data_IF_580317921172
#
_entry.id   IF_580317921172
#
_cell.length_a   1.000
_cell.length_b   1.000
_cell.length_c   1.000
_cell.angle_alpha   90.00
_cell.angle_beta   90.00
_cell.angle_gamma   90.00
#
_symmetry.space_group_name_H-M   'P 1'
#
loop_
_entity.id
_entity.type
_entity.pdbx_description
1 polymer ?
#
# COMPACT_ATOMS: atom_id res chain seq x y z
N UNK A 1 -21.59 -7.42 39.59
CA UNK A 1 -21.66 -8.80 39.54
C UNK A 1 -20.03 -9.12 40.68
N UNK A 2 -18.96 -8.56 40.86
CA UNK A 2 -18.03 -8.48 41.53
C UNK A 2 -18.43 -8.43 43.12
N UNK A 3 -19.42 -7.24 43.31
CA UNK A 3 -20.14 -6.86 44.52
C UNK A 3 -20.69 -8.22 45.35
N UNK A 4 -22.00 -9.13 44.26
CA UNK A 4 -22.13 -10.25 44.79
C UNK A 4 -21.90 -11.29 45.06
N UNK A 5 -20.61 -11.53 44.59
CA UNK A 5 -19.56 -12.80 45.30
C UNK A 5 -18.83 -12.53 46.56
N UNK A 6 -18.79 -11.61 47.37
CA UNK A 6 -18.22 -10.66 48.16
C UNK A 6 -19.33 -11.17 49.29
N UNK A 7 -20.18 -10.97 49.25
CA UNK A 7 -21.38 -11.50 50.15
C UNK A 7 -21.91 -12.79 50.36
N UNK A 8 -20.88 -13.90 50.50
CA UNK A 8 -21.80 -15.28 50.51
C UNK A 8 -22.51 -15.92 50.19
N UNK A 9 -22.71 -15.80 49.18
CA UNK A 9 -23.89 -16.08 47.75
C UNK A 9 -23.63 -17.32 47.59
N UNK A 10 -24.60 -18.25 47.56
CA UNK A 10 -24.09 -19.91 47.03
C UNK A 10 -24.44 -20.22 45.40
N UNK A 11 -24.38 -18.84 44.83
CA UNK A 11 -25.00 -18.94 43.21
C UNK A 11 -23.02 -19.01 42.35
N UNK A 12 -23.34 -20.04 41.80
CA UNK A 12 -21.86 -19.96 40.63
C UNK A 12 -22.21 -19.21 39.55
N UNK A 13 -20.54 -18.61 39.52
CA UNK A 13 -20.36 -17.52 38.43
C UNK A 13 -21.34 -17.54 37.12
N UNK A 14 -21.21 -18.92 36.88
CA UNK A 14 -22.55 -19.57 35.70
C UNK A 14 -23.84 -18.47 35.67
N UNK A 15 -24.06 -19.22 36.83
CA UNK A 15 -25.64 -18.67 37.18
C UNK A 15 -25.75 -16.97 37.31
N UNK A 16 -24.92 -16.90 37.32
CA UNK A 16 -24.81 -15.09 37.94
C UNK A 16 -24.49 -14.19 36.25
N UNK A 17 -23.37 -14.93 35.29
CA UNK A 17 -22.95 -14.64 34.15
C UNK A 17 -24.84 -14.79 33.41
N UNK A 18 -24.96 -15.63 33.36
CA UNK A 18 -26.65 -16.06 32.61
C UNK A 18 -27.84 -15.61 32.81
N UNK A 19 -27.76 -15.15 34.26
CA UNK A 19 -29.06 -13.65 35.05
C UNK A 19 -28.86 -12.56 34.02
N UNK A 20 -27.40 -12.17 33.88
CA UNK A 20 -27.10 -11.19 33.47
C UNK A 20 -27.29 -10.53 31.54
N UNK A 21 -26.97 -12.04 31.26
CA UNK A 21 -27.03 -12.25 30.06
C UNK A 21 -25.39 -12.11 29.41
N UNK A 22 -24.50 -12.30 30.21
CA UNK A 22 -22.99 -12.47 29.99
C UNK A 22 -22.61 -14.10 29.86
N UNK A 23 -21.53 -14.16 29.40
CA UNK A 23 -20.33 -15.12 29.23
C UNK A 23 -19.78 -15.47 30.49
N UNK A 24 -19.32 -16.69 30.39
CA UNK A 24 -18.11 -16.04 31.89
C UNK A 24 -16.96 -15.58 31.37
N UNK A 25 -16.84 -15.72 30.02
CA UNK A 25 -15.48 -15.23 29.68
C UNK A 25 -15.94 -13.86 29.54
N UNK A 26 -16.63 -13.26 29.34
CA UNK A 26 -17.15 -11.96 29.11
C UNK A 26 -16.61 -11.46 30.71
N UNK A 27 -16.94 -12.32 31.64
CA UNK A 27 -16.69 -11.73 33.28
C UNK A 27 -14.86 -11.56 33.13
N UNK A 28 -14.63 -12.53 32.44
CA UNK A 28 -13.03 -12.44 33.32
C UNK A 28 -12.34 -11.43 32.19
N UNK A 29 -12.50 -11.09 31.02
CA UNK A 29 -12.50 -10.51 30.51
C UNK A 29 -12.66 -8.47 30.64
N UNK A 30 -13.61 -8.62 31.49
CA UNK A 30 -13.80 -7.34 32.48
C UNK A 30 -13.55 -7.29 33.49
N UNK A 31 -12.73 -8.05 33.99
CA UNK A 31 -12.84 -7.90 36.08
C UNK A 31 -11.11 -7.57 36.20
N UNK A 32 -10.34 -7.58 35.03
CA UNK A 32 -8.59 -6.58 35.13
C UNK A 32 -8.49 -5.39 35.35
N UNK A 33 -9.92 -4.67 35.92
CA UNK A 33 -9.81 -3.07 35.90
C UNK A 33 -8.89 -2.45 34.74
N UNK A 34 -9.07 -2.72 33.85
CA UNK A 34 -8.63 -2.02 32.35
C UNK A 34 -9.70 -0.95 32.02
N UNK A 35 -11.09 -1.09 32.19
CA UNK A 35 -11.86 -0.34 31.67
C UNK A 35 -11.74 1.14 31.77
N UNK A 36 -11.09 1.30 32.64
CA UNK A 36 -10.60 3.18 32.55
C UNK A 36 -9.79 3.43 31.98
N UNK A 37 -8.78 2.40 31.78
CA UNK A 37 -7.67 3.11 30.66
C UNK A 37 -7.97 2.62 29.06
N UNK A 38 -8.93 1.75 29.15
CA UNK A 38 -9.52 1.04 27.53
C UNK A 38 -10.74 2.25 27.03
N UNK A 39 -11.49 2.88 28.20
CA UNK A 39 -12.30 4.02 27.94
C UNK A 39 -11.64 5.30 27.88
N UNK A 40 -10.48 5.25 28.61
CA UNK A 40 -9.86 6.90 28.50
C UNK A 40 -9.28 6.87 26.89
N UNK A 41 -8.77 5.57 26.10
CA UNK A 41 -7.19 5.39 25.17
C UNK A 41 -8.70 5.33 23.82
N UNK A 42 -9.92 5.41 24.07
CA UNK A 42 -10.70 5.12 22.62
C UNK A 42 -10.68 6.61 22.14
N UNK A 43 -10.94 7.26 22.74
CA UNK A 43 -11.36 8.92 22.07
C UNK A 43 -9.88 8.79 21.66
N UNK A 44 -8.54 8.86 21.76
CA UNK A 44 -7.52 9.37 21.46
C UNK A 44 -7.39 8.20 19.84
N UNK A 45 -7.77 6.79 20.22
CA UNK A 45 -7.68 6.37 18.66
C UNK A 45 -8.57 6.46 17.46
N UNK A 46 -9.57 6.83 17.65
CA UNK A 46 -10.87 7.73 17.32
C UNK A 46 -9.90 8.74 16.90
N UNK A 47 -9.52 9.50 17.25
CA UNK A 47 -8.82 10.96 16.69
C UNK A 47 -7.94 10.71 16.01
N UNK A 48 -6.55 9.63 16.45
CA UNK A 48 -5.73 9.67 15.63
C UNK A 48 -6.77 8.69 13.84
N UNK A 49 -7.54 7.81 14.07
CA UNK A 49 -7.88 7.42 13.23
C UNK A 49 -8.60 8.65 12.19
N UNK A 50 -9.29 9.50 12.61
CA UNK A 50 -9.50 10.74 11.90
C UNK A 50 -8.43 11.67 11.44
N UNK A 51 -7.69 11.70 11.62
CA UNK A 51 -6.31 12.03 11.06
C UNK A 51 -5.78 11.14 9.84
N UNK A 52 -5.66 10.17 10.44
CA UNK A 52 -5.57 9.33 9.40
C UNK A 52 -5.81 9.23 8.19
N UNK A 53 -7.36 9.37 8.27
CA UNK A 53 -8.46 8.87 7.32
C UNK A 53 -8.42 10.61 6.39
N UNK A 54 -7.94 11.93 6.90
CA UNK A 54 -7.93 12.71 6.26
C UNK A 54 -6.61 12.96 5.19
N UNK A 55 -5.62 12.20 5.50
CA UNK A 55 -4.72 11.78 5.19
C UNK A 55 -4.56 10.91 3.51
N UNK A 56 -5.57 10.05 4.15
CA UNK A 56 -5.71 8.78 3.49
C UNK A 56 -7.11 8.31 3.23
N UNK A 57 -8.03 9.01 2.72
CA UNK A 57 -9.59 8.48 3.35
C UNK A 57 -9.99 6.99 2.38
N UNK A 58 -9.38 6.50 1.95
CA UNK A 58 -9.21 5.19 1.58
C UNK A 58 -8.15 3.73 2.14
N UNK A 59 -7.60 4.07 3.34
CA UNK A 59 -6.74 3.26 3.67
C UNK A 59 -7.84 2.14 4.80
N UNK A 60 -7.45 0.92 4.37
CA UNK A 60 -8.63 -0.13 4.74
C UNK A 60 -8.27 -0.29 6.52
N UNK A 61 -8.91 -1.06 6.94
CA UNK A 61 -8.89 -0.59 8.37
C UNK A 61 -8.53 -1.56 8.67
N UNK A 62 -7.69 -2.74 8.18
CA UNK A 62 -6.50 -3.40 8.94
C UNK A 62 -5.29 -3.11 8.66
N UNK A 63 -5.17 -2.04 7.88
CA UNK A 63 -3.68 -1.45 8.01
C UNK A 63 -3.67 -0.56 8.74
N UNK A 64 -5.15 0.71 8.80
CA UNK A 64 -5.36 1.81 9.88
C UNK A 64 -4.73 1.35 11.31
N UNK A 65 -5.72 -0.39 11.49
CA UNK A 65 -5.39 -1.08 12.95
C UNK A 65 -3.83 -0.82 13.02
N UNK A 66 -2.77 -1.33 12.42
CA UNK A 66 -1.42 -1.77 11.95
C UNK A 66 -0.83 -0.45 12.35
N UNK A 67 -1.04 0.84 12.01
CA UNK A 67 -0.89 2.08 12.43
C UNK A 67 -0.54 2.37 13.45
N UNK A 68 -1.63 2.07 14.06
CA UNK A 68 -2.45 3.30 15.47
C UNK A 68 -2.10 1.98 16.32
N UNK A 69 -1.64 0.72 16.02
CA UNK A 69 -1.54 -0.69 17.16
C UNK A 69 0.12 0.24 17.39
N UNK A 70 0.84 0.51 16.03
CA UNK A 70 2.23 0.81 16.50
C UNK A 70 2.36 2.16 17.31
N UNK A 71 2.01 3.20 17.40
CA UNK A 71 1.73 4.19 17.98
C UNK A 71 1.41 4.22 19.39
N UNK A 72 0.25 2.98 19.86
CA UNK A 72 -0.21 2.94 21.26
C UNK A 72 0.54 1.49 21.72
N UNK A 73 1.35 0.86 20.77
CA UNK A 73 2.01 -0.14 21.44
C UNK A 73 2.56 0.09 23.17
N UNK A 74 3.21 1.07 23.41
CA UNK A 74 3.44 1.27 24.61
C UNK A 74 2.77 1.50 25.92
N UNK A 75 1.33 1.40 25.66
CA UNK A 75 0.36 1.89 26.42
C UNK A 75 -0.50 0.29 26.81
N UNK A 76 -0.08 -0.60 26.00
CA UNK A 76 -0.26 -1.85 26.66
C UNK A 76 -2.09 -1.93 26.16
N UNK A 77 -2.81 -0.92 26.09
CA UNK A 77 -4.20 -1.13 26.10
C UNK A 77 -5.02 -0.99 24.67
N UNK A 78 -4.33 -0.97 23.45
CA UNK A 78 -5.12 -1.06 22.58
C UNK A 78 -5.45 -1.98 22.01
N UNK A 79 -6.80 -2.32 21.51
CA UNK A 79 -8.31 -3.24 21.60
C UNK A 79 -7.77 -4.11 20.20
N UNK A 80 -8.18 -4.97 20.51
CA UNK A 80 -7.66 -6.36 19.39
C UNK A 80 -8.29 -5.76 18.07
N UNK A 81 -8.07 -6.66 16.66
CA UNK A 81 -8.36 -6.04 15.72
C UNK A 81 -9.98 -5.86 15.90
N UNK A 82 -10.74 -6.61 16.06
CA UNK A 82 -12.30 -6.86 15.34
C UNK A 82 -13.10 -5.71 16.53
N UNK A 83 -12.58 -5.40 17.61
CA UNK A 83 -12.87 -4.19 18.62
C UNK A 83 -12.57 -3.11 18.07
N UNK A 84 -11.01 -2.76 17.49
CA UNK A 84 -10.71 -1.63 16.67
C UNK A 84 -11.72 -1.18 15.44
N UNK A 85 -12.14 -2.60 14.30
CA UNK A 85 -12.92 -2.54 13.63
C UNK A 85 -14.10 -1.58 14.06
N UNK A 86 -15.39 -2.50 15.17
CA UNK A 86 -15.76 -1.90 15.56
C UNK A 86 -16.14 -0.77 16.01
N UNK A 87 -14.94 -0.09 16.90
CA UNK A 87 -14.96 1.10 17.17
C UNK A 87 -14.79 2.18 16.09
N UNK A 88 -14.18 1.83 14.84
CA UNK A 88 -14.41 2.92 13.71
C UNK A 88 -15.72 2.44 13.02
N UNK A 89 -16.71 1.37 13.08
CA UNK A 89 -18.06 1.29 12.65
C UNK A 89 -18.83 2.50 13.75
N UNK A 90 -18.67 2.54 14.81
CA UNK A 90 -20.12 3.17 15.13
C UNK A 90 -19.26 4.33 15.44
N UNK A 91 -17.86 5.04 14.91
CA UNK A 91 -17.59 6.31 14.95
C UNK A 91 -17.87 6.84 13.53
N UNK A 92 -18.49 6.05 12.41
CA UNK A 92 -18.24 6.55 11.17
C UNK A 92 -16.92 6.89 10.30
N UNK A 93 -16.42 5.92 10.83
CA UNK A 93 -14.90 6.15 10.57
C UNK A 93 -14.75 4.80 9.20
N UNK A 94 -15.92 3.68 8.83
CA UNK A 94 -15.78 2.96 7.48
C UNK A 94 -15.34 3.52 6.33
N UNK A 95 -14.32 2.68 5.48
CA UNK A 95 -14.43 3.31 4.25
C UNK A 95 -15.07 2.52 3.53
N UNK A 96 -15.44 3.79 2.76
CA UNK A 96 -16.94 3.43 1.63
C UNK A 96 -16.42 2.96 0.23
N UNK A 97 -16.11 1.97 0.04
CA UNK A 97 -15.62 1.22 -1.54
C UNK A 97 -16.82 1.75 -3.00
N UNK A 98 -16.09 2.66 -3.45
CA UNK A 98 -16.45 3.29 -4.49
C UNK A 98 -16.01 2.37 -6.12
N UNK A 99 -16.72 1.66 -6.51
CA UNK A 99 -16.33 1.10 -8.11
C UNK A 99 -16.47 2.23 -9.51
N UNK A 100 -15.23 2.02 -9.98
CA UNK A 100 -15.27 3.13 -10.91
C UNK A 100 -15.07 2.33 -12.13
N UNK A 101 -15.47 2.58 -13.64
CA UNK A 101 -15.33 2.23 -14.77
C UNK A 101 -13.66 2.48 -14.61
N UNK A 102 -12.68 1.08 -15.73
CA UNK A 102 -11.59 0.86 -16.23
C UNK A 102 -11.75 1.45 -17.17
N UNK A 103 -10.87 2.43 -17.91
CA UNK A 103 -10.66 2.93 -19.05
C UNK A 103 -8.89 2.13 -19.41
N UNK A 104 -8.91 1.80 -20.62
CA UNK A 104 -8.14 1.28 -21.75
C UNK A 104 -6.86 2.29 -21.91
N UNK A 105 -5.65 2.41 -21.84
CA UNK A 105 -5.10 3.46 -21.72
C UNK A 105 -3.22 3.13 -22.32
N UNK A 106 -3.22 2.02 -23.24
CA UNK A 106 -2.06 1.52 -23.79
C UNK A 106 -2.07 1.45 -25.22
N UNK A 107 -1.57 2.17 -26.19
CA UNK A 107 -1.47 1.99 -27.65
C UNK A 107 -0.14 1.39 -27.51
N UNK A 108 0.08 -0.05 -28.08
CA UNK A 108 1.63 -0.89 -27.96
C UNK A 108 1.42 -1.06 -29.65
N UNK A 109 0.46 -0.78 -30.64
CA UNK A 109 0.39 -0.87 -32.34
C UNK A 109 1.40 0.31 -33.03
N UNK A 110 2.62 0.22 -32.25
CA UNK A 110 3.94 0.89 -32.84
C UNK A 110 5.18 0.38 -33.45
N UNK A 111 5.38 1.11 -34.32
CA UNK A 111 6.78 0.42 -34.89
C UNK A 111 8.14 0.86 -34.42
N UNK A 112 7.91 1.13 -32.72
CA UNK A 112 9.21 1.22 -32.05
C UNK A 112 9.91 -0.11 -32.02
N UNK A 113 11.42 -0.34 -31.50
CA UNK A 113 11.80 -1.24 -31.14
C UNK A 113 11.31 -2.02 -29.17
N UNK A 114 10.89 -3.37 -29.45
CA UNK A 114 10.51 -3.87 -28.16
C UNK A 114 11.74 -4.68 -27.85
N UNK A 115 11.73 -4.43 -26.23
CA UNK A 115 12.99 -5.16 -25.67
C UNK A 115 12.50 -6.38 -25.18
N UNK A 116 13.20 -7.17 -24.91
CA UNK A 116 13.05 -8.64 -24.06
C UNK A 116 12.27 -8.55 -22.97
N UNK A 117 11.51 -9.44 -22.06
CA UNK A 117 11.26 -9.29 -20.48
C UNK A 117 12.53 -10.24 -20.03
N UNK A 118 12.98 -9.36 -19.23
CA UNK A 118 14.51 -9.86 -18.31
C UNK A 118 14.03 -10.20 -16.84
N UNK A 119 12.70 -9.98 -16.46
CA UNK A 119 11.96 -10.32 -15.07
C UNK A 119 11.22 -11.02 -14.74
N UNK A 120 11.09 -11.92 -15.77
CA UNK A 120 10.00 -13.10 -15.53
C UNK A 120 10.57 -13.55 -15.03
N UNK A 121 10.02 -14.55 -13.99
CA UNK A 121 10.51 -15.30 -12.42
C UNK A 121 11.40 -14.56 -12.10
N UNK A 122 11.85 -13.37 -11.79
CA UNK A 122 12.98 -12.98 -10.86
C UNK A 122 12.35 -12.08 -9.88
N UNK A 123 12.62 -12.57 -8.57
CA UNK A 123 12.50 -12.30 -7.40
C UNK A 123 13.14 -11.66 -7.00
N UNK A 124 13.39 -10.11 -6.90
CA UNK A 124 14.22 -9.12 -6.44
C UNK A 124 14.64 -9.20 -5.01
N UNK A 125 15.98 -9.20 -4.15
CA UNK A 125 16.47 -9.65 -3.20
C UNK A 125 16.94 -8.27 -2.86
N UNK A 126 16.95 -6.79 -2.92
CA UNK A 126 17.56 -5.86 -2.75
C UNK A 126 16.31 -4.87 -3.34
N UNK A 127 16.93 -3.26 -2.60
CA UNK A 127 16.33 -2.07 -3.60
C UNK A 127 17.21 -2.35 -5.04
N UNK A 128 16.45 -1.28 -5.97
CA UNK A 128 17.21 -1.07 -6.82
C UNK A 128 17.63 -2.22 -7.90
N UNK A 129 17.47 -3.21 -7.86
CA UNK A 129 16.96 -4.33 -8.56
C UNK A 129 16.55 -3.89 -9.85
N UNK A 130 15.25 -3.91 -10.04
CA UNK A 130 13.90 -3.73 -10.86
C UNK A 130 13.33 -2.67 -10.29
N UNK A 131 12.78 -2.17 -11.36
CA UNK A 131 12.33 -0.75 -11.31
C UNK A 131 11.01 -1.10 -12.44
N UNK A 132 9.86 -0.65 -12.00
CA UNK A 132 8.81 -1.12 -13.03
C UNK A 132 8.03 0.61 -13.42
N UNK A 133 7.69 0.66 -14.35
CA UNK A 133 6.50 1.43 -14.97
C UNK A 133 5.72 1.82 -15.20
N UNK A 134 4.58 2.53 -15.05
CA UNK A 134 3.18 2.32 -15.50
C UNK A 134 2.84 3.74 -15.52
N UNK A 135 1.85 3.83 -16.59
CA UNK A 135 0.89 5.04 -16.60
C UNK A 135 -0.66 5.37 -16.59
N UNK A 136 -1.09 6.04 -15.46
CA UNK A 136 -2.67 6.02 -15.45
C UNK A 136 -3.15 6.97 -15.86
N UNK A 137 -4.23 7.11 -16.06
CA UNK A 137 -4.99 8.72 -15.89
C UNK A 137 -5.53 9.44 -14.75
N UNK A 138 -5.96 10.66 -14.55
CA UNK A 138 -6.43 11.01 -13.40
C UNK A 138 -7.25 12.27 -13.42
N UNK A 139 -8.63 12.04 -13.23
CA UNK A 139 -9.61 13.14 -13.75
C UNK A 139 -9.37 13.69 -12.62
N UNK A 140 -9.51 15.41 -13.30
CA UNK A 140 -9.44 16.71 -12.91
C UNK A 140 -10.32 17.27 -13.15
N UNK A 141 -10.88 18.61 -13.25
CA UNK A 141 -11.81 19.94 -13.03
C UNK A 141 -11.95 20.17 -14.45
N UNK A 142 -10.48 20.65 -15.07
CA UNK A 142 -10.08 20.86 -16.42
C UNK A 142 -9.64 19.91 -17.21
N UNK A 143 -10.12 18.64 -16.75
CA UNK A 143 -10.30 17.34 -17.87
C UNK A 143 -9.30 16.53 -17.24
N UNK A 144 -8.49 15.66 -18.27
CA UNK A 144 -7.60 14.33 -17.50
C UNK A 144 -6.70 14.55 -17.73
N UNK A 145 -5.65 14.34 -16.92
CA UNK A 145 -4.49 14.80 -16.74
C UNK A 145 -3.61 12.84 -16.98
N UNK A 146 -2.50 12.40 -16.51
CA UNK A 146 -1.63 11.27 -16.42
C UNK A 146 -0.77 11.69 -15.41
N UNK A 147 -0.36 10.16 -14.94
CA UNK A 147 0.31 10.17 -14.15
C UNK A 147 1.46 8.86 -14.46
N UNK A 148 2.69 9.49 -14.12
CA UNK A 148 3.36 8.44 -14.50
C UNK A 148 3.86 8.02 -13.56
N UNK A 149 4.22 6.92 -13.17
CA UNK A 149 5.24 6.29 -11.63
C UNK A 149 6.35 5.41 -11.75
N UNK A 150 6.85 5.76 -11.81
CA UNK A 150 8.06 4.30 -11.13
C UNK A 150 8.20 4.06 -9.74
N UNK A 151 7.88 2.33 -9.92
CA UNK A 151 8.17 1.93 -8.52
C UNK A 151 9.11 0.95 -8.17
N UNK A 152 10.03 0.88 -7.07
CA UNK A 152 10.70 -0.53 -7.02
C UNK A 152 10.19 -1.73 -6.70
N UNK A 153 10.49 -2.91 -7.42
CA UNK A 153 9.94 -3.93 -7.00
C UNK A 153 9.98 -4.77 -5.46
N UNK A 154 11.16 -4.23 -4.87
CA UNK A 154 11.43 -4.53 -3.91
C UNK A 154 10.83 -4.28 -2.86
N UNK A 155 10.67 -3.40 -2.21
CA UNK A 155 10.18 -2.36 -1.69
C UNK A 155 8.69 -2.00 -1.86
N UNK A 156 8.46 -1.66 -2.87
CA UNK A 156 6.94 -0.93 -3.56
C UNK A 156 7.43 0.22 -3.44
N UNK A 157 8.20 1.10 -3.32
CA UNK A 157 8.67 2.49 -2.53
C UNK A 157 8.45 3.16 -4.55
N UNK A 158 7.53 4.07 -4.44
CA UNK A 158 7.73 5.22 -5.06
C UNK A 158 8.90 6.01 -5.67
N UNK A 159 9.86 5.48 -6.54
CA UNK A 159 11.09 6.16 -6.55
C UNK A 159 10.99 7.74 -7.37
N UNK A 160 10.01 7.35 -8.15
CA UNK A 160 10.44 8.36 -9.26
C UNK A 160 8.48 9.06 -9.40
N UNK A 161 7.82 10.19 -9.99
CA UNK A 161 6.45 10.05 -10.62
C UNK A 161 6.68 11.70 -11.30
N UNK A 162 5.54 11.52 -12.35
CA UNK A 162 5.42 13.00 -12.86
C UNK A 162 3.73 13.45 -13.21
N UNK A 163 3.54 14.36 -13.28
CA UNK A 163 1.62 14.46 -13.78
C UNK A 163 2.02 15.56 -14.79
N UNK A 164 1.12 14.97 -15.61
CA UNK A 164 0.93 15.95 -17.37
C UNK A 164 -0.28 16.00 -17.69
N UNK A 165 -0.30 17.03 -18.42
CA UNK A 165 -1.78 17.20 -19.40
C UNK A 165 -1.97 16.03 -20.33
N UNK A 166 -0.97 15.59 -21.17
CA UNK A 166 -0.79 14.91 -22.05
C UNK A 166 0.11 13.65 -21.92
N UNK A 167 -0.32 12.67 -22.88
CA UNK A 167 0.76 11.35 -23.17
C UNK A 167 2.18 11.45 -23.14
N UNK A 168 2.53 12.91 -23.75
CA UNK A 168 3.53 13.01 -24.49
C UNK A 168 5.27 12.51 -23.53
N UNK A 169 6.14 11.86 -23.83
CA UNK A 169 7.33 11.01 -23.66
C UNK A 169 8.02 11.72 -22.00
N UNK A 170 7.47 13.18 -22.58
CA UNK A 170 8.38 14.22 -21.53
C UNK A 170 8.14 13.84 -19.79
N UNK A 171 6.93 13.65 -19.83
CA UNK A 171 6.31 13.26 -18.14
C UNK A 171 6.54 11.66 -17.47
N UNK A 172 6.56 10.87 -18.47
CA UNK A 172 7.21 9.76 -17.72
C UNK A 172 9.06 10.32 -17.61
N UNK A 173 9.71 10.58 -18.70
CA UNK A 173 10.89 10.73 -18.66
C UNK A 173 11.17 11.74 -17.22
N UNK A 174 10.62 12.78 -16.87
CA UNK A 174 10.59 13.28 -15.91
C UNK A 174 10.62 12.69 -14.60
N UNK A 175 9.63 11.23 -14.51
CA UNK A 175 9.52 10.54 -13.79
C UNK A 175 10.93 10.07 -13.58
N UNK A 176 11.54 9.51 -14.59
CA UNK A 176 12.70 8.30 -14.75
C UNK A 176 14.24 9.32 -14.56
N UNK A 177 13.80 10.79 -14.77
CA UNK A 177 14.98 11.45 -14.11
C UNK A 177 15.46 11.52 -12.62
N UNK A 178 13.87 11.90 -12.36
CA UNK A 178 13.71 11.80 -10.59
C UNK A 178 14.39 10.86 -9.66
N UNK A 179 13.87 9.36 -10.14
CA UNK A 179 14.34 8.59 -9.72
C UNK A 179 15.77 8.37 -9.76
N UNK A 180 16.26 8.39 -11.32
CA UNK A 180 17.85 8.12 -11.54
C UNK A 180 18.38 9.29 -11.22
N UNK A 181 17.67 10.25 -9.95
CA UNK A 181 18.66 11.37 -9.27
C UNK A 181 18.77 10.73 -7.88
N UNK A 182 18.19 9.49 -7.57
CA UNK A 182 18.14 8.85 -5.79
C UNK A 182 19.42 8.07 -6.16
N UNK A 183 19.85 7.58 -7.19
CA UNK A 183 20.78 6.51 -7.12
C UNK A 183 22.09 6.74 -7.72
N UNK A 184 23.26 6.20 -7.28
CA UNK A 184 24.45 6.07 -7.97
C UNK A 184 24.51 5.68 -9.49
N UNK A 185 25.50 5.96 -10.69
CA UNK A 185 25.82 4.97 -11.94
C UNK A 185 26.17 3.79 -11.86
N UNK A 186 26.87 3.21 -10.54
CA UNK A 186 26.96 2.04 -10.22
C UNK A 186 25.52 0.87 -9.82
N UNK A 187 25.14 1.70 -9.20
CA UNK A 187 23.78 1.23 -8.87
C UNK A 187 22.92 1.21 -9.68
N UNK A 188 23.10 2.20 -11.12
CA UNK A 188 22.17 2.00 -12.12
C UNK A 188 22.42 1.33 -13.55
N UNK A 189 24.14 1.03 -13.45
CA UNK A 189 24.29 0.28 -14.56
C UNK A 189 23.47 -1.52 -13.80
N UNK A 190 22.99 -1.74 -12.91
CA UNK A 190 23.00 -2.88 -12.24
C UNK A 190 21.36 -3.57 -12.58
N UNK A 191 20.59 -1.87 -12.47
CA UNK A 191 19.20 -1.88 -12.44
C UNK A 191 18.46 -2.32 -13.75
N UNK A 192 17.70 -3.40 -13.81
CA UNK A 192 16.45 -3.22 -14.91
C UNK A 192 15.16 -2.34 -14.70
N UNK A 193 15.34 -1.76 -15.34
CA UNK A 193 13.70 -0.82 -15.78
C UNK A 193 12.64 -1.81 -16.98
N UNK A 194 11.89 -1.97 -16.10
CA UNK A 194 10.79 -2.69 -16.59
C UNK A 194 9.25 -1.66 -16.56
N UNK A 195 8.74 -2.17 -18.03
CA UNK A 195 7.13 -1.20 -18.26
C UNK A 195 6.63 -2.09 -19.52
N UNK A 196 5.42 -1.47 -19.39
CA UNK A 196 4.38 -2.17 -20.55
C UNK A 196 5.35 -1.66 -22.20
N UNK A 197 4.64 -1.89 -23.19
CA UNK A 197 4.98 -1.80 -24.52
C UNK A 197 4.50 -0.24 -25.19
N UNK A 198 4.01 0.64 -24.08
CA UNK A 198 3.88 2.15 -24.42
C UNK A 198 4.72 2.45 -25.27
N UNK A 199 4.14 3.25 -26.55
CA UNK A 199 5.01 3.88 -27.28
C UNK A 199 6.08 5.19 -26.61
N UNK A 200 5.84 5.46 -25.45
CA UNK A 200 6.21 6.40 -24.26
C UNK A 200 7.68 5.57 -24.06
N UNK A 201 7.93 4.89 -23.69
CA UNK A 201 8.64 4.11 -23.23
C UNK A 201 9.77 3.02 -24.46
N UNK A 202 8.83 3.14 -25.38
CA UNK A 202 10.02 2.69 -26.33
C UNK A 202 10.35 4.11 -26.95
N UNK A 203 10.13 5.45 -26.64
CA UNK A 203 10.60 6.22 -27.42
C UNK A 203 12.22 6.18 -27.29
N UNK A 204 12.85 6.96 -28.57
CA UNK A 204 14.32 7.37 -28.42
C UNK A 204 14.95 8.20 -27.15
N UNK A 205 14.10 9.03 -27.05
CA UNK A 205 14.40 9.75 -25.95
C UNK A 205 14.54 9.22 -24.66
N UNK A 206 13.43 8.39 -24.18
CA UNK A 206 13.51 7.53 -23.24
C UNK A 206 14.54 6.42 -22.85
N UNK A 207 14.82 5.75 -24.07
CA UNK A 207 15.58 4.74 -24.80
C UNK A 207 17.14 5.27 -23.70
N UNK A 208 16.97 6.35 -24.68
CA UNK A 208 18.39 6.79 -24.63
C UNK A 208 18.84 7.18 -23.28
N UNK A 209 17.96 7.91 -22.13
CA UNK A 209 17.95 7.97 -20.76
C UNK A 209 18.94 7.04 -20.03
N UNK A 210 17.68 5.71 -20.50
CA UNK A 210 17.98 4.76 -19.80
C UNK A 210 19.43 4.22 -20.15
N UNK A 211 19.80 4.13 -21.45
CA UNK A 211 20.87 3.89 -22.34
C UNK A 211 22.40 4.44 -21.57
N UNK A 212 21.99 5.69 -21.56
CA UNK A 212 22.66 7.04 -21.12
C UNK A 212 23.62 6.50 -19.48
N UNK A 213 22.37 6.40 -18.37
CA UNK A 213 22.97 5.28 -16.85
C UNK A 213 23.35 3.82 -16.86
N UNK A 214 23.10 3.44 -17.89
CA UNK A 214 23.75 1.51 -18.26
C UNK A 214 22.42 0.70 -17.84
N UNK A 215 21.53 1.44 -18.05
CA UNK A 215 20.13 1.06 -17.01
C UNK A 215 19.81 -0.30 -18.31
N UNK A 216 19.51 -1.29 -17.50
CA UNK A 216 18.53 -2.91 -18.34
C UNK A 216 17.57 -2.94 -18.72
N UNK A 217 17.04 -2.63 -20.29
CA UNK A 217 15.68 -2.12 -20.91
C UNK A 217 15.13 -3.77 -20.80
N UNK A 218 13.81 -3.78 -19.82
CA UNK A 218 12.71 -5.07 -20.13
C UNK A 218 11.30 -4.29 -20.49
N UNK A 219 10.31 -5.29 -21.50
CA UNK A 219 9.40 -4.98 -21.47
C UNK A 219 8.85 -6.19 -21.34
N UNK A 220 6.99 -5.89 -21.41
CA UNK A 220 6.41 -6.84 -21.62
C UNK A 220 5.97 -7.74 -22.63
N UNK A 221 6.04 -8.95 -22.53
CA UNK A 221 5.94 -9.95 -23.89
C UNK A 221 4.51 -10.13 -24.82
N UNK A 222 3.86 -10.22 -23.69
CA UNK A 222 2.12 -10.66 -23.77
C UNK A 222 1.33 -9.11 -23.17
N UNK A 223 0.05 -8.95 -23.58
CA UNK A 223 -1.06 -8.62 -22.96
C UNK A 223 -1.42 -8.54 -21.44
N UNK A 224 -0.59 -9.80 -20.72
CA UNK A 224 -1.07 -10.45 -19.54
C UNK A 224 -0.84 -8.82 -18.77
N UNK A 225 -1.92 -8.81 -17.88
CA UNK A 225 -1.41 -7.86 -16.29
C UNK A 225 -0.28 -8.29 -15.69
N UNK A 226 -0.40 -9.76 -15.48
CA UNK A 226 0.57 -10.00 -14.56
C UNK A 226 2.37 -9.70 -14.94
N UNK A 227 2.38 -9.35 -15.80
CA UNK A 227 3.72 -8.84 -16.22
C UNK A 227 4.11 -8.03 -15.45
N UNK A 228 3.02 -6.69 -15.26
CA UNK A 228 3.56 -5.86 -14.57
C UNK A 228 2.68 -5.34 -13.58
N UNK A 229 2.36 -6.64 -12.70
CA UNK A 229 1.52 -5.96 -11.57
C UNK A 229 1.59 -5.71 -10.31
N UNK A 230 3.32 -4.95 -10.18
CA UNK A 230 3.37 -4.18 -9.32
C UNK A 230 3.21 -3.02 -9.38
N UNK A 231 3.79 -2.14 -11.04
CA UNK A 231 3.26 -0.96 -10.76
C UNK A 231 1.70 -0.87 -11.21
N UNK A 232 0.67 -1.56 -11.70
CA UNK A 232 -0.52 -1.70 -11.93
C UNK A 232 -1.58 -1.71 -10.18
N UNK A 233 -0.81 -2.61 -9.42
CA UNK A 233 -0.89 -2.29 -7.88
C UNK A 233 -0.94 -0.98 -7.37
N UNK A 234 0.63 -0.61 -7.74
CA UNK A 234 0.96 1.31 -6.96
C UNK A 234 0.29 1.70 -7.48
N UNK A 235 -0.44 2.26 -9.13
CA UNK A 235 -1.47 3.03 -9.44
C UNK A 235 -2.69 2.36 -8.64
N UNK A 236 -3.37 1.78 -8.50
CA UNK A 236 -4.46 0.92 -8.10
C UNK A 236 -4.90 1.48 -6.59
N UNK A 237 -3.46 1.12 -6.16
CA UNK A 237 -3.49 1.81 -4.68
C UNK A 237 -3.56 3.48 -4.30
N UNK A 238 -2.94 4.16 -5.21
CA UNK A 238 -3.31 5.44 -5.45
C UNK A 238 -4.68 5.70 -5.79
N UNK A 239 -5.17 5.50 -6.92
CA UNK A 239 -6.15 5.28 -7.18
C UNK A 239 -7.70 5.32 -6.28
N UNK A 240 -7.30 4.33 -5.40
CA UNK A 240 -8.35 3.47 -4.57
C UNK A 240 -8.49 4.60 -3.26
N UNK A 241 -7.24 4.62 -2.75
CA UNK A 241 -7.15 4.97 -1.57
C UNK A 241 -7.50 6.35 -1.42
N UNK A 242 -6.90 7.18 -2.69
CA UNK A 242 -7.30 8.77 -2.59
C UNK A 242 -7.65 9.45 -3.97
N UNK A 243 -7.49 9.05 -5.21
CA UNK A 243 -7.86 10.03 -6.04
C UNK A 243 -9.04 10.00 -6.34
N UNK A 244 -10.01 8.67 -6.20
CA UNK A 244 -11.31 8.20 -6.15
C UNK A 244 -12.02 8.95 -5.05
N UNK A 245 -11.79 9.63 -4.27
CA UNK A 245 -11.74 10.13 -2.85
C UNK A 245 -12.33 11.95 -3.06
N UNK A 246 -11.03 12.23 -3.51
CA UNK A 246 -10.52 13.56 -3.92
C UNK A 246 -11.54 14.65 -4.67
N UNK A 247 -11.79 15.59 -4.75
CA UNK A 247 -11.79 16.39 -5.79
C UNK A 247 -11.18 17.27 -6.17
N UNK A 248 -10.25 16.55 -7.21
CA UNK A 248 -8.66 17.88 -7.99
C UNK A 248 -9.18 18.80 -8.90
N UNK A 249 -9.54 20.06 -8.43
CA UNK A 249 -9.60 20.88 -9.49
C UNK A 249 -9.19 21.13 -10.38
N UNK A 250 -7.78 21.25 -10.58
CA UNK A 250 -6.77 21.68 -11.52
C UNK A 250 -5.87 20.58 -11.87
N UNK A 251 -4.70 20.33 -12.90
CA UNK A 251 -3.63 19.50 -12.76
C UNK A 251 -2.61 19.94 -12.19
N UNK A 252 -2.53 21.27 -11.81
CA UNK A 252 -1.85 22.16 -11.14
C UNK A 252 -2.02 21.87 -9.31
N UNK A 253 -3.22 21.62 -8.92
CA UNK A 253 -3.61 20.86 -7.91
C UNK A 253 -3.40 19.19 -7.62
N UNK A 254 -3.48 18.58 -8.71
CA UNK A 254 -3.35 17.29 -9.09
C UNK A 254 -1.63 17.17 -8.55
N UNK A 255 -0.85 17.68 -8.86
CA UNK A 255 0.86 17.37 -8.35
C UNK A 255 1.12 17.60 -7.29
N UNK A 256 0.35 18.64 -6.56
CA UNK A 256 0.62 19.51 -4.74
C UNK A 256 0.00 17.89 -4.53
N UNK A 257 -1.03 17.28 -4.44
CA UNK A 257 -1.28 16.50 -3.79
C UNK A 257 -0.98 14.97 -4.57
N UNK A 258 -0.08 14.77 -5.22
CA UNK A 258 0.56 13.86 -5.50
C UNK A 258 1.78 13.97 -4.98
N UNK A 259 2.14 14.99 -4.55
CA UNK A 259 3.80 15.24 -3.84
C UNK A 259 3.02 14.61 -2.25
N UNK A 260 2.32 14.78 -1.91
CA UNK A 260 1.50 14.70 -0.36
C UNK A 260 1.36 13.10 -0.05
N UNK A 261 0.48 12.86 -1.06
CA UNK A 261 0.11 11.08 -1.30
C UNK A 261 1.36 10.13 -1.73
N UNK A 262 2.66 10.80 -2.19
CA UNK A 262 3.20 9.73 -2.41
C UNK A 262 4.40 9.57 -1.74
N UNK A 263 4.76 10.49 -0.39
CA UNK A 263 5.07 10.86 0.67
C UNK A 263 4.62 9.66 1.25
N UNK A 264 3.09 9.92 1.54
CA UNK A 264 2.15 9.12 2.79
C UNK A 264 2.86 7.67 2.55
N UNK A 265 2.15 7.17 0.74
CA UNK A 265 2.42 6.02 0.39
C UNK A 265 3.55 5.56 0.66
N UNK A 266 4.91 6.02 0.94
CA UNK A 266 6.15 5.45 1.32
C UNK A 266 6.66 5.59 2.36
N UNK A 267 6.08 6.38 3.25
CA UNK A 267 6.55 6.43 5.06
C UNK A 267 5.86 6.10 5.86
N UNK A 268 4.04 5.80 5.47
CA UNK A 268 3.43 5.62 6.14
C UNK A 268 2.43 4.35 5.99
N UNK A 269 1.99 4.06 4.52
CA UNK A 269 1.12 3.29 4.75
C UNK A 269 1.90 1.57 4.78
N UNK A 270 1.80 0.70 5.69
CA UNK A 270 2.01 -0.42 5.23
C UNK A 270 1.30 -1.31 4.50
N UNK A 271 2.09 -2.28 3.91
CA UNK A 271 2.62 -3.32 2.78
C UNK A 271 2.36 -4.77 3.01
N UNK A 272 1.36 -5.21 3.11
CA UNK A 272 1.37 -6.75 3.01
C UNK A 272 2.29 -7.59 2.63
N UNK A 273 2.80 -7.11 1.39
CA UNK A 273 3.86 -8.26 0.11
C UNK A 273 5.20 -8.16 0.86
N UNK A 274 5.32 -6.99 1.73
CA UNK A 274 6.57 -6.64 2.37
C UNK A 274 6.19 -6.93 4.11
N UNK A 275 5.58 -7.58 4.93
CA UNK A 275 6.29 -7.59 6.31
C UNK A 275 5.20 -6.94 6.74
N UNK A 276 3.92 -5.88 6.40
CA UNK A 276 3.35 -4.81 6.34
C UNK A 276 4.35 -3.62 6.90
N UNK A 277 5.31 -3.54 6.48
CA UNK A 277 6.29 -2.02 6.29
C UNK A 277 5.88 -1.20 5.08
N UNK A 278 6.52 -0.23 5.94
CA UNK A 278 6.46 0.94 4.86
C UNK A 278 7.56 0.80 3.49
N UNK A 279 6.91 1.61 2.34
CA UNK A 279 8.02 1.36 1.18
C UNK A 279 9.21 1.72 1.63
N UNK A 280 9.42 2.57 2.55
CA UNK A 280 10.98 3.17 3.29
C UNK A 280 11.50 2.27 3.73
N UNK A 281 11.11 1.57 4.63
CA UNK A 281 11.63 0.89 6.08
C UNK A 281 12.28 -0.49 4.69
N UNK A 282 11.40 -0.78 4.00
CA UNK A 282 11.76 -2.34 3.25
C UNK A 282 13.20 -2.19 2.05
N UNK A 283 12.61 -0.04 1.75
CA UNK A 283 14.21 0.25 0.68
C UNK A 283 14.63 0.15 1.60
N UNK A 284 15.53 -0.21 2.75
CA UNK A 284 16.49 0.17 3.83
C UNK A 284 17.30 -1.31 4.01
N UNK A 285 16.22 -2.32 3.36
CA UNK A 285 16.84 -3.76 3.84
C UNK A 285 16.96 -4.60 2.37
N UNK A 286 17.30 -5.40 2.60
CA UNK A 286 18.15 -6.56 1.80
C UNK A 286 17.39 -8.60 1.95
N UNK A 287 17.88 -9.20 1.33
CA UNK A 287 17.04 -10.25 1.88
C UNK A 287 15.33 -10.66 1.41
N UNK A 288 14.87 -11.56 1.57
CA UNK A 288 13.82 -12.10 1.00
C UNK A 288 12.52 -11.19 2.52
N UNK A 289 11.65 -10.40 1.50
CA UNK A 289 11.05 -10.00 2.34
C UNK A 289 9.64 -11.03 2.02
N UNK A 290 9.29 -10.96 3.65
CA UNK A 290 7.83 -11.92 3.98
C UNK A 290 6.79 -11.03 3.73
N UNK A 291 6.03 -12.26 3.22
CA UNK A 291 4.71 -11.49 2.59
C UNK A 291 3.54 -12.11 4.03
N UNK A 292 2.79 -11.24 4.33
CA UNK A 292 1.62 -11.44 5.14
C UNK A 292 0.24 -11.87 4.75
N UNK A 293 0.09 -12.79 3.75
CA UNK A 293 -0.28 -13.10 3.14
C UNK A 293 -0.07 -14.64 2.38
N UNK A 294 -1.30 -15.22 2.43
CA UNK A 294 -1.02 -17.08 2.12
C UNK A 294 -1.70 -16.88 0.34
N UNK A 295 -0.83 -17.07 -0.90
CA UNK A 295 -1.51 -17.20 -2.28
C UNK A 295 -2.33 -18.45 -1.92
N UNK A 296 -3.59 -18.38 -2.12
CA UNK A 296 -4.87 -19.22 -2.32
C UNK A 296 -3.99 -21.16 -3.11
N UNK A 297 -3.32 -20.97 -4.24
CA UNK A 297 -2.71 -21.01 -5.17
C UNK A 297 -1.46 -21.42 -5.36
N UNK A 298 -0.10 -21.42 -3.95
CA UNK A 298 0.69 -21.42 -3.54
C UNK A 298 0.52 -22.94 -2.94
N UNK A 299 1.21 -24.10 -3.57
CA UNK A 299 0.99 -25.33 -2.65
C UNK A 299 1.99 -25.58 -1.37
N UNK A 300 1.42 -26.11 -0.57
CA UNK A 300 2.08 -26.42 0.51
C UNK A 300 3.38 -26.64 0.56
N UNK A 301 3.91 -25.46 1.33
CA UNK A 301 5.45 -26.09 1.10
C UNK A 301 5.56 -27.57 2.32
N UNK A 302 5.68 -28.94 0.98
CA UNK A 302 6.29 -30.21 2.38
C UNK A 302 6.91 -29.83 3.18
N UNK A 303 6.64 -29.70 4.52
CA UNK A 303 7.21 -29.67 5.68
C UNK A 303 8.19 -30.92 5.95
N UNK A 304 9.90 -30.14 5.77
CA UNK A 304 10.71 -31.72 6.16
C UNK A 304 10.78 -31.68 7.25
N UNK A 305 10.19 -33.21 7.16
CA UNK A 305 9.97 -34.06 8.80
C UNK A 305 11.47 -33.80 8.73
N UNK A 306 12.19 -33.27 9.72
CA UNK A 306 13.22 -33.45 10.91
C UNK A 306 12.94 -34.64 11.08
N UNK A 307 13.50 -36.32 10.67
CA UNK A 307 14.19 -37.74 11.40
C UNK A 307 14.92 -37.40 12.72
#
# INVERSE_FOLDING_TARGET
MSLLREEDSPSSLRTLCGLFGYSRQSFYTHKDGNDFAENAIEPLIVEKARDYRRDNPGLGCAKLYIIIKNLFESTGCMPGRDAFIELLRVNGLMVQIKRRRHYKTTDSSHHYHKYENLVKEVVPMRPNEIWVSDITYVETGEGVCYLSLITDAYSHKIVGWAVGPTLETRYPLEALRMALGTIDDETASRLIHHSDRGCQYCSASYVAELKKHGVMISMTQSGDPLENAIAERANGIIKTEWLYKMKIPTIGKCKEEMERIILFYNTERPHMSIGNKTPEVAHGEQGEQKRCWRNPWDKPTEAVASG
#
